data_IF_794497201909
#
_entry.id   IF_794497201909
#
_cell.length_a   1.000
_cell.length_b   1.000
_cell.length_c   1.000
_cell.angle_alpha   90.00
_cell.angle_beta   90.00
_cell.angle_gamma   90.00
#
_symmetry.space_group_name_H-M   'P 1'
#
loop_
_entity.id
_entity.type
_entity.pdbx_description
1 polymer ?
#
# COMPACT_ATOMS: atom_id res chain seq x y z
N UNK A 1 61.05 16.59 -9.38
CA UNK A 1 59.52 16.23 -10.12
C UNK A 1 59.35 15.55 -9.39
N UNK A 2 57.61 15.76 -9.16
CA UNK A 2 57.43 14.73 -8.39
C UNK A 2 55.84 13.90 -9.22
N UNK A 3 56.54 12.68 -9.21
CA UNK A 3 55.41 11.73 -10.16
C UNK A 3 54.02 11.39 -9.99
N UNK A 4 53.05 11.54 -10.36
CA UNK A 4 51.64 11.39 -10.01
C UNK A 4 51.26 10.12 -10.36
N UNK A 5 51.04 9.36 -9.75
CA UNK A 5 50.67 7.91 -10.30
C UNK A 5 48.93 7.99 -10.66
N UNK A 6 48.88 7.01 -11.27
CA UNK A 6 46.93 7.70 -12.12
C UNK A 6 46.89 6.49 -11.79
N UNK A 7 46.01 6.26 -10.48
CA UNK A 7 45.35 5.17 -10.61
C UNK A 7 43.83 4.85 -11.04
N UNK A 8 43.76 4.00 -11.38
CA UNK A 8 42.97 4.17 -12.76
C UNK A 8 41.82 3.13 -11.17
N UNK A 9 40.52 3.75 -11.49
CA UNK A 9 39.40 3.46 -10.91
C UNK A 9 38.68 1.95 -11.85
N UNK A 10 38.87 1.03 -11.12
CA UNK A 10 38.57 -0.56 -11.20
C UNK A 10 36.95 0.22 -10.35
N UNK A 11 35.84 -0.50 -11.13
CA UNK A 11 34.63 -0.20 -10.85
C UNK A 11 33.92 -1.64 -10.93
N UNK A 12 34.33 -2.29 -9.72
CA UNK A 12 33.56 -3.89 -9.67
C UNK A 12 32.08 -3.29 -9.72
N UNK A 13 31.34 -3.43 -10.86
CA UNK A 13 29.70 -3.43 -10.89
C UNK A 13 28.94 -4.93 -9.92
N UNK A 14 28.89 -5.07 -8.55
CA UNK A 14 28.06 -6.23 -8.41
C UNK A 14 26.73 -6.12 -9.07
N UNK A 15 25.87 -7.21 -9.46
CA UNK A 15 25.01 -7.33 -10.01
C UNK A 15 23.73 -7.47 -8.65
N UNK A 16 23.44 -6.73 -8.19
CA UNK A 16 22.79 -7.07 -7.44
C UNK A 16 21.36 -7.68 -8.27
N UNK A 17 20.98 -8.68 -7.67
CA UNK A 17 20.26 -9.52 -8.31
C UNK A 17 18.83 -8.74 -7.69
N UNK A 18 18.01 -8.14 -8.60
CA UNK A 18 16.32 -7.88 -8.75
C UNK A 18 15.42 -8.74 -8.32
N UNK A 19 15.48 -9.12 -7.16
CA UNK A 19 14.39 -10.11 -6.95
C UNK A 19 13.14 -9.60 -7.70
N UNK A 20 12.57 -10.68 -8.43
CA UNK A 20 11.56 -10.72 -9.21
C UNK A 20 10.72 -11.13 -7.98
N UNK A 21 10.04 -10.07 -7.45
CA UNK A 21 8.30 -9.93 -6.80
C UNK A 21 7.66 -10.89 -7.55
N UNK A 22 6.87 -11.99 -7.51
CA UNK A 22 6.29 -12.46 -7.76
C UNK A 22 4.62 -11.25 -8.07
N UNK A 23 4.41 -10.89 -9.02
CA UNK A 23 3.14 -10.17 -9.04
C UNK A 23 1.77 -11.24 -8.95
N UNK A 24 1.64 -11.79 -7.54
CA UNK A 24 0.81 -12.79 -7.73
C UNK A 24 0.75 -13.35 -6.41
N UNK A 25 0.51 -12.41 -5.48
CA UNK A 25 0.30 -12.73 -3.96
C UNK A 25 -0.99 -12.00 -3.94
N UNK A 26 -2.13 -12.73 -3.66
CA UNK A 26 -3.56 -11.71 -3.32
C UNK A 26 -3.40 -10.56 -1.81
N UNK A 27 -3.75 -9.69 -2.17
CA UNK A 27 -3.84 -8.64 -1.31
C UNK A 27 -5.15 -8.90 -0.44
N UNK A 28 -4.92 -9.99 0.54
CA UNK A 28 -5.94 -10.72 1.64
C UNK A 28 -6.07 -9.66 2.71
N UNK A 29 -6.48 -8.47 2.45
CA UNK A 29 -6.82 -7.52 3.18
C UNK A 29 -8.21 -8.36 4.49
N UNK A 30 -7.60 -9.02 5.41
CA UNK A 30 -8.48 -9.30 6.29
C UNK A 30 -8.89 -8.42 7.31
N UNK A 31 -10.42 -7.80 7.23
CA UNK A 31 -10.88 -7.39 8.16
C UNK A 31 -11.18 -7.47 9.29
N UNK A 32 -11.14 -7.76 10.71
CA UNK A 32 -11.65 -7.90 12.31
C UNK A 32 -12.52 -6.69 12.57
N UNK A 33 -13.86 -7.08 13.03
CA UNK A 33 -14.29 -6.26 14.18
C UNK A 33 -13.42 -5.76 15.28
N UNK A 34 -13.50 -4.89 15.89
CA UNK A 34 -12.69 -4.56 17.08
C UNK A 34 -13.84 -4.82 18.53
N UNK A 35 -13.41 -4.59 19.05
CA UNK A 35 -14.41 -4.19 20.33
C UNK A 35 -14.33 -2.41 20.26
N UNK A 36 -15.33 -2.26 20.63
CA UNK A 36 -15.69 -0.76 20.69
C UNK A 36 -15.28 0.32 19.45
N UNK A 37 -14.80 1.50 19.62
CA UNK A 37 -14.22 1.91 18.46
C UNK A 37 -13.26 1.56 17.95
N UNK A 38 -12.73 0.02 17.73
CA UNK A 38 -11.36 -0.31 17.62
C UNK A 38 -11.53 -1.41 15.89
N UNK A 39 -10.76 -0.99 14.86
CA UNK A 39 -10.64 -1.40 13.59
C UNK A 39 -9.29 -2.27 13.34
N UNK A 40 -9.04 -3.52 13.12
CA UNK A 40 -8.28 -4.10 12.67
C UNK A 40 -8.08 -4.63 11.17
N UNK A 41 -7.02 -4.55 10.41
CA UNK A 41 -6.49 -4.99 9.54
C UNK A 41 -5.14 -6.04 9.15
N UNK A 42 -5.19 -6.93 8.14
CA UNK A 42 -3.88 -7.29 8.12
C UNK A 42 -3.79 -7.63 6.00
N UNK A 43 -2.28 -7.65 6.07
CA UNK A 43 -1.99 -7.90 4.69
C UNK A 43 -0.87 -8.60 4.36
N UNK A 44 -0.93 -10.01 3.79
CA UNK A 44 -0.19 -10.92 3.72
C UNK A 44 1.01 -10.58 2.78
N UNK A 45 2.30 -11.16 2.82
CA UNK A 45 3.51 -10.91 2.03
C UNK A 45 3.94 -9.50 1.92
N UNK A 46 3.18 -8.25 1.91
CA UNK A 46 3.36 -6.68 2.07
C UNK A 46 4.49 -6.58 2.80
N UNK A 47 5.53 -6.20 2.67
CA UNK A 47 6.04 -5.23 3.75
C UNK A 47 6.09 -4.16 4.18
N UNK A 48 5.69 -3.04 3.14
CA UNK A 48 5.67 -1.92 3.51
C UNK A 48 3.81 -1.71 2.78
N UNK A 49 3.46 -0.84 3.64
CA UNK A 49 1.90 0.45 3.12
C UNK A 49 1.89 1.68 3.61
N UNK A 50 1.34 2.51 2.36
CA UNK A 50 1.00 3.57 3.40
C UNK A 50 -0.51 3.70 3.81
N UNK A 51 -0.86 3.96 4.66
CA UNK A 51 -2.15 3.45 5.44
C UNK A 51 -2.67 4.67 5.35
N UNK A 52 -3.85 5.74 4.90
CA UNK A 52 -4.42 6.76 5.51
C UNK A 52 -5.90 6.84 5.76
N UNK A 53 -6.38 7.22 6.57
CA UNK A 53 -8.03 7.45 7.23
C UNK A 53 -8.45 9.05 6.84
N UNK A 54 -9.84 8.80 5.87
CA UNK A 54 -10.47 9.83 5.34
C UNK A 54 -11.44 10.26 6.45
N UNK A 55 -11.97 11.42 6.08
CA UNK A 55 -13.28 11.60 6.37
C UNK A 55 -14.28 11.07 5.56
N UNK A 56 -15.59 11.59 5.49
CA UNK A 56 -16.76 11.69 4.82
C UNK A 56 -16.44 12.78 3.36
N UNK A 57 -15.67 13.68 4.27
CA UNK A 57 -15.26 14.56 3.01
C UNK A 57 -13.93 14.45 2.25
N UNK A 58 -13.40 13.31 2.06
CA UNK A 58 -12.59 13.09 1.98
C UNK A 58 -10.79 14.01 2.59
N UNK A 59 -11.19 14.48 3.05
CA UNK A 59 -10.48 15.35 3.92
C UNK A 59 -9.30 14.17 4.65
N UNK A 60 -7.86 14.18 4.51
CA UNK A 60 -6.53 12.74 5.76
C UNK A 60 -6.76 13.58 6.98
N UNK A 61 -7.05 12.50 7.74
CA UNK A 61 -7.27 12.93 9.40
C UNK A 61 -6.39 11.89 9.88
N UNK A 62 -5.89 10.59 9.33
CA UNK A 62 -4.84 10.16 9.52
C UNK A 62 -4.06 9.25 8.15
N UNK A 63 -2.28 9.71 8.87
CA UNK A 63 -1.82 9.08 7.78
C UNK A 63 -0.68 7.89 8.59
N UNK A 64 -0.18 6.99 8.01
CA UNK A 64 1.11 6.19 8.62
C UNK A 64 1.66 5.41 7.57
N UNK A 65 3.16 5.05 6.83
CA UNK A 65 3.83 4.47 6.86
C UNK A 65 3.64 2.99 7.59
N UNK A 66 3.33 1.77 7.23
CA UNK A 66 2.75 0.27 7.86
C UNK A 66 3.59 -0.33 7.53
N UNK A 67 4.33 -0.86 8.76
CA UNK A 67 5.39 -2.38 8.10
C UNK A 67 5.86 -3.07 9.07
N UNK A 68 6.18 -4.56 8.44
CA UNK A 68 5.88 -5.31 8.95
C UNK A 68 6.71 -7.22 8.07
N UNK A 69 7.41 -7.70 8.91
CA UNK A 69 8.54 -8.49 8.25
C UNK A 69 8.13 -9.53 7.42
N UNK A 70 7.03 -10.28 7.69
CA UNK A 70 6.21 -11.32 7.01
C UNK A 70 4.89 -11.07 6.45
N UNK A 71 4.58 -9.35 6.40
CA UNK A 71 3.07 -9.18 6.21
C UNK A 71 2.50 -7.68 7.41
N UNK A 72 1.54 -6.90 7.23
CA UNK A 72 1.26 -5.76 7.82
C UNK A 72 0.32 -6.66 8.62
N UNK A 73 -0.02 -6.11 10.30
CA UNK A 73 -1.19 -6.34 11.12
C UNK A 73 -1.13 -5.06 11.93
N UNK A 74 -2.13 -4.09 11.65
CA UNK A 74 -2.29 -3.19 12.49
C UNK A 74 -3.62 -3.12 13.02
N UNK A 75 -3.62 -2.09 14.14
CA UNK A 75 -4.86 -1.98 15.03
C UNK A 75 -5.13 -0.72 15.28
N UNK A 76 -6.08 0.21 15.03
CA UNK A 76 -6.41 1.46 15.13
C UNK A 76 -7.46 1.67 16.10
N UNK A 77 -7.46 2.54 17.41
CA UNK A 77 -8.09 3.09 18.32
C UNK A 77 -8.60 4.29 17.55
N UNK A 78 -10.19 4.21 17.15
CA UNK A 78 -11.03 5.54 16.53
C UNK A 78 -11.44 6.36 17.84
N UNK A 79 -11.15 6.34 19.11
CA UNK A 79 -11.93 6.59 20.15
C UNK A 79 -12.75 8.51 20.40
N UNK A 80 -11.71 8.83 19.59
CA UNK A 80 -11.50 10.43 19.33
C UNK A 80 -12.41 10.83 18.07
N UNK A 81 -13.02 9.86 17.43
CA UNK A 81 -13.45 9.85 15.87
C UNK A 81 -15.31 10.15 16.51
N UNK A 82 -15.62 10.87 15.82
CA UNK A 82 -17.35 10.93 15.90
C UNK A 82 -18.01 10.18 15.60
N UNK A 83 -19.21 9.94 15.42
CA UNK A 83 -19.77 9.10 14.70
C UNK A 83 -20.19 9.83 13.59
N UNK A 84 -19.96 8.42 12.37
CA UNK A 84 -20.22 8.91 10.66
C UNK A 84 -19.00 7.78 10.38
N UNK A 85 -19.46 8.12 9.15
CA UNK A 85 -18.53 7.02 7.69
C UNK A 85 -16.91 8.34 7.63
N UNK A 86 -16.22 7.17 7.56
CA UNK A 86 -15.01 7.20 7.06
C UNK A 86 -14.74 6.22 6.15
N UNK A 87 -13.04 6.23 5.34
CA UNK A 87 -12.84 5.31 5.18
C UNK A 87 -11.61 4.74 5.03
N UNK A 88 -10.94 4.02 5.00
CA UNK A 88 -9.52 3.14 5.11
C UNK A 88 -8.73 2.82 3.63
N UNK A 89 -7.74 4.30 3.69
CA UNK A 89 -7.14 3.39 2.16
C UNK A 89 -5.64 3.15 2.87
N UNK A 90 -5.35 1.91 2.03
CA UNK A 90 -4.56 1.21 1.90
C UNK A 90 -3.62 1.03 0.85
N UNK A 91 -2.43 1.85 0.60
CA UNK A 91 -1.70 1.53 -0.56
C UNK A 91 -0.20 1.06 -0.46
N UNK A 92 -0.13 -0.16 -1.40
CA UNK A 92 0.89 -0.54 -2.05
C UNK A 92 1.52 -0.13 -2.96
N UNK A 93 2.87 -0.83 -3.41
CA UNK A 93 3.71 -0.50 -4.57
C UNK A 93 2.36 -1.17 -5.77
N UNK A 94 1.29 -2.23 -5.91
CA UNK A 94 0.98 -2.44 -7.04
C UNK A 94 -0.62 -2.09 -6.76
N UNK A 95 -1.29 -1.47 -5.38
CA UNK A 95 -2.41 -0.90 -5.66
C UNK A 95 -3.06 -0.27 -5.00
N UNK A 96 -4.06 0.66 -4.67
CA UNK A 96 -4.54 1.32 -3.65
C UNK A 96 -6.29 0.07 -3.65
N UNK A 97 -6.62 0.19 -2.29
CA UNK A 97 -7.82 -0.29 -2.00
C UNK A 97 -8.37 0.66 -0.56
N UNK A 98 -9.69 0.25 -0.70
CA UNK A 98 -10.18 1.77 -0.04
C UNK A 98 -11.67 0.57 0.71
N UNK A 99 -11.72 0.58 1.89
CA UNK A 99 -12.71 0.38 2.62
C UNK A 99 -13.43 1.05 3.23
N UNK A 100 -14.92 0.99 3.59
CA UNK A 100 -15.53 2.08 4.61
C UNK A 100 -15.39 1.71 5.70
N UNK A 101 -15.19 2.59 6.56
CA UNK A 101 -15.82 2.45 8.14
C UNK A 101 -16.73 3.46 8.65
N UNK A 102 -17.86 2.57 9.63
CA UNK A 102 -19.17 3.28 9.87
C UNK A 102 -18.68 3.32 11.55
N UNK A 103 -19.04 4.38 12.48
CA UNK A 103 -18.90 4.22 13.59
C UNK A 103 -20.47 5.00 13.92
N UNK A 104 -20.85 3.79 15.08
CA UNK A 104 -22.36 4.19 15.62
C UNK A 104 -22.52 3.70 16.91
N UNK A 105 -23.01 4.20 17.77
CA UNK A 105 -23.54 3.90 19.18
C UNK A 105 -22.05 3.71 19.71
N UNK A 106 -20.71 4.09 20.13
CA UNK A 106 -19.55 3.64 20.17
C UNK A 106 -18.94 2.16 19.87
N UNK A 107 -19.34 1.64 19.16
CA UNK A 107 -18.86 0.85 17.72
C UNK A 107 -18.26 1.17 16.34
N UNK A 108 -17.14 0.61 16.53
CA UNK A 108 -16.61 0.89 14.64
C UNK A 108 -17.10 -0.46 14.06
N UNK A 109 -17.19 -0.19 12.51
CA UNK A 109 -17.31 -1.54 11.87
C UNK A 109 -16.32 -0.84 10.85
N UNK A 110 -15.40 -1.95 10.34
CA UNK A 110 -15.18 -1.86 8.86
C UNK A 110 -15.61 -3.09 7.76
N UNK A 111 -16.09 -2.32 6.55
CA UNK A 111 -16.47 -3.22 5.82
C UNK A 111 -15.05 -4.13 5.21
N UNK A 112 -15.68 -5.25 4.98
CA UNK A 112 -14.66 -6.47 4.09
C UNK A 112 -14.89 -6.00 3.35
N UNK A 113 -16.29 -5.36 2.05
CA UNK A 113 -15.87 -5.29 0.70
C UNK A 113 -15.40 -3.71 0.63
N UNK A 114 -14.26 -3.81 -0.42
CA UNK A 114 -14.02 -2.91 -1.06
C UNK A 114 -14.65 -1.56 -1.41
N UNK A 115 -14.63 -0.25 -1.05
CA UNK A 115 -15.42 0.18 -2.13
C UNK A 115 -14.69 0.85 -3.39
N UNK A 116 -13.47 0.85 -3.15
CA UNK A 116 -12.58 1.09 -4.73
C UNK A 116 -11.68 0.56 -4.39
N UNK A 117 -10.80 0.00 -5.35
CA UNK A 117 -9.46 -0.87 -5.37
C UNK A 117 -8.83 -0.02 -6.77
N UNK A 118 -7.93 -0.02 -6.76
CA UNK A 118 -7.25 0.81 -7.85
C UNK A 118 -5.60 0.65 -8.55
N UNK A 119 -5.88 -0.19 -9.46
CA UNK A 119 -4.25 -0.84 -9.63
C UNK A 119 -3.28 0.34 -10.08
N UNK A 120 -2.30 0.18 -9.58
CA UNK A 120 -1.14 0.97 -10.22
C UNK A 120 0.16 0.10 -11.20
N UNK A 121 -0.82 0.18 -12.16
CA UNK A 121 0.10 -0.62 -12.90
C UNK A 121 1.14 0.45 -13.48
N UNK A 122 1.98 -0.43 -14.34
CA UNK A 122 2.78 0.74 -15.64
C UNK A 122 1.51 0.20 -16.69
N UNK A 123 1.11 1.60 -17.42
CA UNK A 123 0.76 1.29 -18.47
C UNK A 123 1.89 1.24 -19.65
N UNK A 124 2.48 -0.43 -19.52
CA UNK A 124 3.37 -0.31 -20.62
C UNK A 124 2.32 -1.16 -22.19
N UNK A 125 2.18 0.37 -22.72
CA UNK A 125 1.23 -0.29 -23.69
C UNK A 125 2.55 -0.96 -24.16
N UNK A 126 2.16 -2.05 -24.87
CA UNK A 126 3.24 -2.74 -25.77
C UNK A 126 2.88 -2.77 -27.08
N UNK A 127 3.20 -1.64 -27.58
CA UNK A 127 3.11 -1.30 -28.97
C UNK A 127 3.48 -2.48 -30.18
N UNK A 128 2.36 -3.18 -30.14
CA UNK A 128 2.01 -4.15 -31.44
C UNK A 128 1.65 -3.73 -32.33
N UNK A 129 2.64 -3.75 -32.97
CA UNK A 129 2.90 -2.88 -34.57
C UNK A 129 1.58 -4.14 -35.63
N UNK A 130 0.64 -3.15 -36.18
CA UNK A 130 -0.07 -3.75 -37.23
C UNK A 130 -0.68 -2.43 -37.69
N UNK A 131 -0.90 -2.29 -38.76
CA UNK A 131 0.57 -2.62 -39.88
C UNK A 131 0.18 -1.24 -41.02
N UNK A 132 1.66 -1.65 -41.48
CA UNK A 132 1.79 -0.86 -43.08
C UNK A 132 1.16 -1.29 -43.90
N UNK A 133 -0.09 -0.09 -44.21
CA UNK A 133 -0.31 -0.65 -45.45
C UNK A 133 0.07 -0.30 -46.87
N UNK A 134 0.48 -0.90 -47.83
CA UNK A 134 1.34 -0.82 -48.69
C UNK A 134 0.58 0.87 -49.77
#
# INVERSE_FOLDING_TARGET
MKTILKLGLVVLVAMTTMSTYAIGGDFLLNVKKGTGKEISFSVNEIQKANVTIYDKSHNVIYSETATGKGGILKTYSLEEFPDGVYFLEVETDLKKVTHEIVISNEVSTLSRKSVAEVYKGDLKMKNQNVAAVN
#
